data_IF_732925105432
#
_entry.id   IF_732925105432
#
_cell.length_a   1.000
_cell.length_b   1.000
_cell.length_c   1.000
_cell.angle_alpha   90.00
_cell.angle_beta   90.00
_cell.angle_gamma   90.00
#
_symmetry.space_group_name_H-M   'P 1'
#
loop_
_entity.id
_entity.type
_entity.pdbx_description
1 polymer ?
#
# COMPACT_ATOMS: atom_id res chain seq x y z
N UNK A 1 35.15 17.28 -12.05
CA UNK A 1 34.81 16.25 -10.76
C UNK A 1 34.09 16.77 -10.12
N UNK A 2 32.32 17.11 -9.85
CA UNK A 2 32.11 18.02 -8.79
C UNK A 2 30.99 16.81 -8.23
N UNK A 3 31.18 16.41 -7.47
CA UNK A 3 30.72 15.96 -5.83
C UNK A 3 29.07 16.08 -5.47
N UNK A 4 28.15 15.83 -6.33
CA UNK A 4 26.55 16.43 -5.87
C UNK A 4 26.78 15.44 -4.13
N UNK A 5 26.42 16.16 -3.20
CA UNK A 5 26.27 14.93 -2.01
C UNK A 5 24.70 14.95 -1.92
N UNK A 6 24.26 13.66 -2.12
CA UNK A 6 22.59 13.61 -1.72
C UNK A 6 22.22 13.96 -0.23
N UNK A 7 21.67 14.40 -0.04
CA UNK A 7 20.79 14.68 0.96
C UNK A 7 19.94 13.61 1.51
N UNK A 8 20.12 12.74 2.15
CA UNK A 8 19.35 11.83 2.76
C UNK A 8 18.66 12.30 3.98
N UNK A 9 17.09 13.07 3.40
CA UNK A 9 16.21 12.99 4.37
C UNK A 9 15.75 11.62 5.04
N UNK A 10 15.91 11.51 6.75
CA UNK A 10 15.71 10.59 7.50
C UNK A 10 14.18 10.18 6.83
N UNK A 11 13.76 9.40 6.47
CA UNK A 11 11.94 9.14 6.31
C UNK A 11 11.16 9.11 5.44
N UNK A 12 12.05 9.45 4.29
CA UNK A 12 11.08 9.59 3.08
C UNK A 12 11.61 7.75 2.64
N UNK A 13 11.04 6.95 2.69
CA UNK A 13 11.04 5.58 1.39
C UNK A 13 10.75 5.96 0.37
N UNK A 14 11.82 6.41 -0.62
CA UNK A 14 11.59 6.87 -2.03
C UNK A 14 11.51 5.56 -2.67
N UNK A 15 10.45 4.76 -3.11
CA UNK A 15 10.18 3.29 -3.93
C UNK A 15 10.40 4.11 -5.48
N UNK A 16 11.83 4.17 -5.80
CA UNK A 16 12.15 4.63 -6.89
C UNK A 16 10.89 3.54 -8.08
N UNK A 17 10.21 4.11 -8.91
CA UNK A 17 9.30 3.61 -10.07
C UNK A 17 10.47 2.59 -10.86
N UNK A 18 9.77 1.47 -11.19
CA UNK A 18 10.32 0.14 -12.01
C UNK A 18 10.16 0.67 -13.36
N UNK A 19 11.40 0.88 -14.37
CA UNK A 19 11.26 1.34 -15.73
C UNK A 19 11.29 -0.34 -16.04
N UNK A 20 10.02 -0.59 -16.30
CA UNK A 20 9.39 -2.03 -17.43
C UNK A 20 8.17 -2.06 -17.41
N UNK A 21 7.09 -1.58 -18.98
CA UNK A 21 5.89 -1.94 -18.96
C UNK A 21 5.22 -0.95 -18.88
N UNK A 22 4.82 0.04 -19.74
CA UNK A 22 3.96 1.08 -19.91
C UNK A 22 2.28 0.50 -19.61
N UNK A 23 1.72 -0.32 -18.68
CA UNK A 23 0.35 -0.51 -18.17
C UNK A 23 0.04 0.74 -18.30
N UNK A 24 -1.09 0.77 -18.80
CA UNK A 24 -2.21 2.11 -18.26
C UNK A 24 -2.29 2.51 -16.92
N UNK A 25 -1.58 4.58 -16.62
CA UNK A 25 -1.63 4.29 -15.16
C UNK A 25 -2.79 3.87 -14.05
N UNK A 26 -3.06 3.66 -13.29
CA UNK A 26 -4.10 2.95 -12.66
C UNK A 26 -4.96 4.20 -12.43
N UNK A 27 -6.52 4.40 -12.29
CA UNK A 27 -6.90 6.06 -12.06
C UNK A 27 -6.68 5.60 -10.73
N UNK A 28 -6.86 6.89 -10.54
CA UNK A 28 -6.04 7.83 -9.27
C UNK A 28 -6.81 7.36 -8.18
N UNK A 29 -6.26 6.70 -6.77
CA UNK A 29 -7.59 6.29 -6.03
C UNK A 29 -8.06 8.05 -5.39
N UNK A 30 -9.42 7.59 -5.20
CA UNK A 30 -10.64 8.68 -4.40
C UNK A 30 -10.42 8.08 -2.66
N UNK A 31 -10.49 9.42 -2.38
CA UNK A 31 -10.37 9.63 -1.19
C UNK A 31 -11.72 10.89 -0.13
N UNK A 32 -12.38 10.38 0.49
CA UNK A 32 -13.59 10.61 1.30
C UNK A 32 -12.61 11.11 2.82
N UNK A 33 -13.41 12.34 2.98
CA UNK A 33 -12.93 12.47 4.33
C UNK A 33 -13.87 12.45 5.53
N UNK A 34 -13.63 11.92 6.29
CA UNK A 34 -14.81 11.40 7.31
C UNK A 34 -14.42 11.81 8.61
N UNK A 35 -15.28 12.11 9.62
CA UNK A 35 -14.96 13.01 11.24
C UNK A 35 -13.68 12.58 12.01
N UNK A 36 -13.62 11.40 11.23
CA UNK A 36 -12.52 10.26 12.25
C UNK A 36 -11.41 9.54 11.43
N UNK A 37 -11.32 10.36 10.04
CA UNK A 37 -10.03 10.25 9.21
C UNK A 37 -10.50 10.25 7.44
N UNK A 38 -10.04 8.98 6.99
CA UNK A 38 -10.65 8.76 5.40
C UNK A 38 -11.10 7.45 4.71
N UNK A 39 -11.94 7.48 4.02
CA UNK A 39 -12.13 6.44 3.49
C UNK A 39 -11.56 6.25 2.11
N UNK A 40 -10.78 5.17 1.36
CA UNK A 40 -10.83 5.08 0.01
C UNK A 40 -10.72 4.42 -0.76
N UNK A 41 -10.95 4.33 -1.78
CA UNK A 41 -10.95 3.19 -3.14
C UNK A 41 -10.43 3.62 -4.11
N UNK A 42 -9.53 2.65 -4.34
CA UNK A 42 -8.66 2.57 -5.48
C UNK A 42 -9.33 0.98 -6.73
N UNK A 43 -9.05 1.80 -8.01
CA UNK A 43 -9.98 1.41 -9.00
C UNK A 43 -8.60 0.64 -9.83
N UNK A 44 -8.68 -0.82 -10.37
CA UNK A 44 -7.89 -1.51 -11.22
C UNK A 44 -8.72 -2.13 -12.29
N UNK A 45 -9.04 -1.77 -13.41
CA UNK A 45 -9.90 -2.16 -14.58
C UNK A 45 -11.57 -2.10 -13.96
N UNK A 46 -11.84 -3.38 -13.51
CA UNK A 46 -13.21 -3.52 -13.56
C UNK A 46 -13.31 -3.70 -11.37
N UNK A 47 -12.58 -3.28 -11.03
CA UNK A 47 -12.44 -3.75 -10.12
C UNK A 47 -11.81 -3.05 -8.83
N UNK A 48 -12.58 -2.80 -8.01
CA UNK A 48 -12.00 -1.57 -6.58
C UNK A 48 -11.75 -2.15 -5.21
N UNK A 49 -10.59 -1.33 -4.74
CA UNK A 49 -10.48 -1.96 -3.29
C UNK A 49 -10.89 -0.80 -2.57
N UNK A 50 -11.63 -0.69 -1.65
CA UNK A 50 -12.12 0.26 -0.90
C UNK A 50 -11.07 -0.23 0.83
N UNK A 51 -10.99 0.91 1.58
CA UNK A 51 -10.16 0.65 2.89
C UNK A 51 -10.53 2.21 3.50
N UNK A 52 -10.22 1.67 4.51
CA UNK A 52 -10.39 3.28 6.12
C UNK A 52 -9.14 3.12 6.24
N UNK A 53 -8.40 4.84 6.75
CA UNK A 53 -7.55 5.45 7.16
C UNK A 53 -8.24 6.02 8.46
N UNK A 54 -8.13 5.63 9.81
CA UNK A 54 -8.69 6.21 10.88
C UNK A 54 -7.64 6.99 11.68
N UNK A 55 -8.18 8.20 12.05
CA UNK A 55 -6.98 8.96 12.39
C UNK A 55 -6.80 10.62 12.06
N UNK A 56 -7.24 11.49 12.81
CA UNK A 56 -7.60 13.31 12.30
C UNK A 56 -5.94 13.47 11.97
N UNK A 57 -5.38 12.65 11.91
CA UNK A 57 -3.31 13.48 11.68
C UNK A 57 -3.36 12.57 10.32
N UNK A 58 -3.77 11.83 9.72
CA UNK A 58 -3.60 11.52 8.93
C UNK A 58 -3.30 12.75 7.31
N UNK A 59 -2.89 12.63 6.60
CA UNK A 59 -2.74 14.12 5.34
C UNK A 59 -2.38 12.97 4.15
N UNK A 60 -2.98 13.55 3.34
CA UNK A 60 -2.37 13.13 1.95
C UNK A 60 -1.56 14.12 1.29
N UNK A 61 -0.33 13.01 1.01
CA UNK A 61 0.66 13.86 0.11
C UNK A 61 0.28 14.08 -1.52
N UNK A 62 -0.13 12.62 -1.77
CA UNK A 62 0.03 12.90 -3.19
C UNK A 62 -1.59 11.48 -3.38
N UNK A 63 -1.87 11.14 -4.72
CA UNK A 63 -2.61 10.40 -4.82
C UNK A 63 -2.13 8.92 -4.54
N UNK A 64 -0.97 8.50 -4.04
CA UNK A 64 -1.12 7.20 -3.83
C UNK A 64 0.11 7.04 -2.18
N UNK A 65 0.13 8.42 -1.74
CA UNK A 65 0.76 8.57 -0.62
C UNK A 65 0.67 9.23 0.49
N UNK A 66 -0.15 8.56 1.73
CA UNK A 66 -0.79 9.18 2.75
C UNK A 66 0.43 8.89 4.12
N UNK A 67 0.56 9.64 4.80
CA UNK A 67 1.46 10.42 5.81
C UNK A 67 -0.05 9.77 6.96
N UNK A 68 0.42 8.90 7.62
CA UNK A 68 -0.48 8.58 9.31
C UNK A 68 0.36 9.24 10.31
N UNK A 69 0.01 9.07 11.06
CA UNK A 69 0.48 9.71 12.61
C UNK A 69 1.56 9.02 12.91
N UNK A 70 2.44 9.94 13.83
CA UNK A 70 3.76 9.51 14.05
C UNK A 70 4.62 9.28 12.68
N UNK A 71 4.25 9.81 11.88
CA UNK A 71 5.43 9.70 10.44
C UNK A 71 5.00 8.58 10.04
N UNK A 72 4.91 7.29 10.22
CA UNK A 72 4.17 6.51 9.30
C UNK A 72 3.41 6.95 8.01
N UNK A 73 4.24 6.17 7.10
CA UNK A 73 3.55 6.79 5.85
C UNK A 73 2.80 5.20 5.15
N UNK A 74 1.49 5.15 4.55
CA UNK A 74 1.49 4.78 3.79
C UNK A 74 0.70 4.52 2.43
N UNK A 75 1.52 3.46 1.56
CA UNK A 75 1.25 3.48 0.09
C UNK A 75 0.26 2.29 -0.63
N UNK A 76 -0.42 3.34 -1.87
CA UNK A 76 -1.04 2.34 -2.57
C UNK A 76 -0.91 2.08 -3.79
N UNK A 77 -1.20 0.81 -4.30
CA UNK A 77 -0.49 0.54 -5.47
C UNK A 77 -1.33 -1.14 -5.54
N UNK A 78 -1.15 -1.32 -7.25
CA UNK A 78 -1.56 -2.40 -7.51
C UNK A 78 -0.58 -3.47 -8.31
N UNK A 79 -0.22 -4.48 -8.34
CA UNK A 79 0.54 -5.99 -8.97
C UNK A 79 -0.44 -6.52 -9.56
N UNK A 80 0.03 -6.33 -11.24
CA UNK A 80 -0.94 -7.17 -11.92
C UNK A 80 -0.25 -8.69 -11.91
N UNK A 81 -1.30 -9.82 -11.98
CA UNK A 81 -0.85 -10.80 -12.07
C UNK A 81 0.17 -11.54 -12.99
N UNK A 82 0.14 -10.83 -14.46
CA UNK A 82 1.49 -11.10 -15.19
C UNK A 82 2.48 -10.72 -14.89
N UNK A 83 2.64 -9.91 -13.97
CA UNK A 83 4.46 -9.56 -13.41
C UNK A 83 4.65 -10.49 -11.77
N UNK A 84 3.19 -11.06 -11.46
CA UNK A 84 4.02 -12.26 -10.54
C UNK A 84 3.84 -13.72 -11.18
N UNK A 85 4.00 -13.78 -12.44
CA UNK A 85 4.68 -15.21 -13.26
C UNK A 85 3.63 -16.43 -12.68
N UNK A 86 2.61 -16.44 -11.44
CA UNK A 86 1.71 -17.36 -10.72
C UNK A 86 0.61 -17.42 -11.13
N UNK A 87 -0.15 -18.03 -11.19
CA UNK A 87 -1.76 -18.28 -11.72
C UNK A 87 -2.46 -19.03 -10.76
N UNK A 88 -1.76 -19.23 -9.21
CA UNK A 88 -2.21 -19.46 -8.10
C UNK A 88 -2.25 -18.93 -7.19
N UNK A 89 -1.85 -18.81 -5.79
CA UNK A 89 -1.72 -17.78 -4.88
C UNK A 89 -1.40 -16.50 -4.82
N UNK A 90 -2.00 -15.71 -5.34
CA UNK A 90 -1.72 -14.91 -5.94
C UNK A 90 -1.00 -13.10 -4.93
N UNK A 91 -1.53 -13.81 -3.54
CA UNK A 91 -1.05 -12.99 -2.18
C UNK A 91 0.74 -13.39 -1.59
N UNK A 92 0.56 -14.95 -1.95
CA UNK A 92 1.99 -15.47 -1.33
C UNK A 92 3.04 -15.10 -2.87
N UNK A 93 2.81 -15.13 -3.91
CA UNK A 93 3.53 -14.80 -5.65
C UNK A 93 3.92 -13.41 -5.23
N UNK A 94 2.81 -12.57 -4.73
CA UNK A 94 3.13 -10.76 -4.22
C UNK A 94 4.54 -10.68 -3.26
N UNK A 95 4.17 -11.68 -2.49
CA UNK A 95 4.99 -11.66 -1.20
C UNK A 95 6.14 -11.95 -1.55
N UNK A 96 6.49 -12.82 -2.37
CA UNK A 96 7.88 -13.12 -2.74
C UNK A 96 8.21 -12.56 -3.75
N UNK A 97 7.50 -12.12 -4.82
CA UNK A 97 7.76 -11.19 -5.65
C UNK A 97 8.63 -9.75 -5.04
N UNK A 98 7.99 -9.40 -3.89
CA UNK A 98 8.56 -8.06 -2.85
C UNK A 98 10.10 -8.26 -2.43
N UNK A 99 10.25 -10.20 -1.46
CA UNK A 99 11.04 -10.65 -1.03
C UNK A 99 12.42 -10.61 -2.23
N UNK A 100 12.16 -10.69 -3.20
CA UNK A 100 12.96 -11.30 -4.56
C UNK A 100 13.66 -10.05 -4.59
N UNK A 101 12.67 -8.89 -4.86
CA UNK A 101 13.01 -7.70 -5.62
C UNK A 101 14.11 -6.93 -4.15
N UNK A 102 14.13 -7.26 -3.13
CA UNK A 102 14.68 -6.25 -2.14
C UNK A 102 16.08 -7.47 -2.00
N UNK A 103 16.35 -8.80 -1.97
CA UNK A 103 17.25 -9.81 -1.89
C UNK A 103 18.20 -9.19 -3.31
N UNK A 104 18.04 -8.92 -4.42
CA UNK A 104 18.63 -7.82 -5.03
C UNK A 104 19.39 -6.65 -5.16
N UNK A 105 18.96 -6.03 -3.77
CA UNK A 105 19.35 -4.60 -3.30
C UNK A 105 19.50 -4.45 -2.54
N UNK A 106 19.52 -5.04 -1.48
CA UNK A 106 19.98 -5.64 0.14
C UNK A 106 21.36 -6.20 0.61
N UNK A 107 21.68 -6.08 1.22
CA UNK A 107 22.56 -6.91 1.64
C UNK A 107 22.23 -8.74 2.95
N UNK A 108 20.99 -7.51 3.37
CA UNK A 108 20.26 -8.82 4.23
C UNK A 108 18.31 -8.60 3.96
N UNK A 109 17.88 -9.53 4.18
CA UNK A 109 16.25 -9.16 3.63
C UNK A 109 15.71 -10.16 4.93
N UNK A 110 14.85 -9.65 5.66
CA UNK A 110 13.83 -10.97 6.72
C UNK A 110 12.56 -10.32 6.61
N UNK A 111 11.38 -11.48 6.20
CA UNK A 111 10.42 -11.57 6.12
C UNK A 111 9.72 -12.40 7.46
N UNK A 112 8.50 -12.12 7.75
CA UNK A 112 7.22 -12.51 8.67
C UNK A 112 6.08 -12.40 7.93
N UNK A 113 5.24 -13.59 8.36
CA UNK A 113 4.00 -13.55 7.96
C UNK A 113 3.42 -13.27 9.15
N UNK A 114 2.33 -12.30 9.16
CA UNK A 114 1.39 -11.37 10.21
C UNK A 114 0.03 -12.06 10.56
N UNK A 115 0.32 -13.35 10.39
CA UNK A 115 -1.37 -14.04 10.90
C UNK A 115 -1.98 -13.18 12.16
N UNK A 116 -1.54 -13.23 12.77
CA UNK A 116 -2.05 -12.44 14.27
C UNK A 116 -2.30 -10.81 13.78
N UNK A 117 -2.39 -10.23 12.27
CA UNK A 117 -2.70 -8.88 11.70
C UNK A 117 -4.19 -9.27 11.06
N UNK A 118 -4.22 -10.61 10.45
CA UNK A 118 -5.19 -10.81 9.38
C UNK A 118 -6.21 -11.77 10.11
N UNK A 119 -5.91 -11.91 11.65
CA UNK A 119 -7.79 -12.62 12.08
C UNK A 119 -7.70 -13.97 11.18
N UNK A 120 -8.92 -13.98 11.01
CA UNK A 120 -9.71 -15.06 9.91
C UNK A 120 -9.95 -14.82 8.52
N UNK A 121 -9.43 -13.85 8.25
CA UNK A 121 -9.02 -13.42 6.42
C UNK A 121 -8.36 -13.93 5.83
N UNK A 122 -8.61 -14.72 4.80
CA UNK A 122 -8.00 -15.50 3.63
C UNK A 122 -7.82 -14.58 2.50
N UNK A 123 -8.69 -14.00 2.46
CA UNK A 123 -8.15 -13.19 1.14
C UNK A 123 -7.55 -11.75 1.04
N UNK A 124 -6.79 -11.72 2.23
CA UNK A 124 -5.63 -10.53 2.37
C UNK A 124 -4.59 -11.14 3.49
N UNK A 125 -3.36 -10.97 2.93
CA UNK A 125 -2.02 -11.37 3.73
C UNK A 125 -1.45 -10.06 4.04
N UNK A 126 -1.12 -10.33 5.39
CA UNK A 126 0.28 -9.18 5.82
C UNK A 126 1.47 -9.73 5.90
N UNK A 127 2.23 -9.18 5.06
CA UNK A 127 3.85 -9.52 5.10
C UNK A 127 4.51 -8.64 5.87
N UNK A 128 5.30 -9.03 6.94
CA UNK A 128 6.30 -8.17 7.47
C UNK A 128 7.80 -8.10 6.78
N UNK A 129 8.33 -7.17 5.83
CA UNK A 129 9.76 -6.82 5.58
C UNK A 129 10.47 -6.60 6.18
N UNK A 130 11.77 -6.55 6.66
CA UNK A 130 13.03 -5.98 7.44
C UNK A 130 14.16 -6.02 5.67
N UNK A 131 14.70 -4.79 5.94
CA UNK A 131 15.88 -4.64 4.70
C UNK A 131 16.73 -3.95 5.79
N UNK A 132 17.85 -4.36 5.18
CA UNK A 132 19.04 -4.20 6.07
C UNK A 132 20.30 -3.80 5.08
N UNK A 133 20.84 -2.71 5.17
CA UNK A 133 21.94 -1.72 4.39
C UNK A 133 23.04 -2.54 4.65
N UNK A 134 24.18 -2.22 4.27
CA UNK A 134 26.04 -2.56 4.30
C UNK A 134 26.23 -1.86 5.66
N UNK A 135 25.22 -0.60 6.34
CA UNK A 135 25.62 -0.15 7.34
C UNK A 135 24.48 -0.46 8.47
N UNK A 136 24.07 -1.32 8.38
CA UNK A 136 23.07 -1.93 8.70
C UNK A 136 21.44 -1.49 9.23
N UNK A 137 21.26 0.01 8.74
CA UNK A 137 20.20 0.65 8.63
C UNK A 137 19.01 -0.20 8.49
N UNK A 138 17.73 -0.21 9.09
CA UNK A 138 16.76 -1.14 9.00
C UNK A 138 15.89 -0.26 8.31
N UNK A 139 15.18 -1.10 7.28
CA UNK A 139 13.91 -0.20 6.91
C UNK A 139 12.82 -1.17 6.84
N UNK A 140 11.65 -1.07 7.47
CA UNK A 140 10.95 -2.07 8.24
C UNK A 140 9.62 -1.73 7.07
N UNK A 141 8.59 -2.36 6.51
CA UNK A 141 7.25 -2.00 5.98
C UNK A 141 6.39 -3.73 6.26
N UNK A 142 4.98 -3.32 6.70
CA UNK A 142 3.84 -4.25 6.45
C UNK A 142 3.29 -3.79 4.84
N UNK A 143 3.24 -5.33 4.37
CA UNK A 143 2.46 -5.08 2.93
C UNK A 143 1.52 -5.57 3.32
N UNK A 144 0.39 -5.02 3.04
CA UNK A 144 -0.84 -5.78 3.29
C UNK A 144 -1.46 -5.66 2.18
N UNK A 145 -1.59 -7.42 1.30
CA UNK A 145 -1.99 -7.60 -0.09
C UNK A 145 -3.86 -7.80 0.28
N UNK A 146 -4.35 -7.43 -1.07
CA UNK A 146 -5.61 -7.85 -0.84
C UNK A 146 -5.89 -8.32 -2.20
N UNK A 147 -6.13 -9.63 -2.33
CA UNK A 147 -6.58 -10.47 -3.84
C UNK A 147 -7.16 -10.19 -4.51
N UNK A 148 -7.09 -9.64 -5.99
CA UNK A 148 -8.41 -9.78 -6.67
C UNK A 148 -8.50 -10.89 -8.09
N UNK A 149 -8.95 -10.22 -9.10
CA UNK A 149 -9.09 -11.38 -9.94
C UNK A 149 -8.07 -10.97 -11.34
N UNK A 150 -7.24 -10.43 -11.37
CA UNK A 150 -6.54 -9.87 -12.33
C UNK A 150 -5.11 -9.41 -11.50
N UNK A 151 -4.78 -9.23 -10.30
CA UNK A 151 -3.95 -9.10 -9.17
C UNK A 151 -3.75 -8.79 -7.83
N UNK A 152 -3.17 -8.10 -7.50
CA UNK A 152 -2.94 -7.82 -5.79
C UNK A 152 -3.20 -6.05 -5.94
N UNK A 153 -4.16 -6.00 -4.78
CA UNK A 153 -4.25 -4.14 -4.73
C UNK A 153 -3.44 -4.72 -3.05
N UNK A 154 -2.79 -3.79 -3.31
CA UNK A 154 -1.26 -3.36 -1.96
C UNK A 154 -1.71 -2.16 -1.25
N UNK A 155 -1.61 -2.36 0.25
CA UNK A 155 -1.20 -0.76 1.23
C UNK A 155 0.01 -1.01 1.45
N UNK A 156 1.75 -0.59 1.07
CA UNK A 156 2.05 -0.62 1.98
C UNK A 156 2.68 0.24 3.06
N UNK A 157 2.66 -0.07 4.76
CA UNK A 157 2.94 1.02 5.37
C UNK A 157 4.33 0.36 5.97
N UNK A 158 4.71 2.15 6.13
CA UNK A 158 6.35 2.26 6.92
C UNK A 158 6.64 3.45 7.79
N UNK A 159 7.11 3.08 8.83
CA UNK A 159 8.08 1.68 9.39
C UNK A 159 7.15 0.86 10.04
N UNK A 160 7.51 -0.28 10.15
CA UNK A 160 6.68 -1.34 10.31
C UNK A 160 7.10 -1.03 11.65
N UNK A 161 6.62 -1.63 12.83
CA UNK A 161 7.15 -0.88 13.87
C UNK A 161 5.38 -1.75 15.00
N UNK A 162 5.44 -2.10 16.09
CA UNK A 162 4.49 -2.82 17.50
C UNK A 162 3.68 -1.64 17.39
N UNK A 163 4.14 -0.67 17.93
CA UNK A 163 2.97 0.81 17.93
C UNK A 163 2.01 0.87 16.87
N UNK A 164 2.30 0.27 15.43
CA UNK A 164 1.92 0.61 14.63
C UNK A 164 0.84 -0.57 14.03
N UNK A 165 1.00 -2.01 14.66
CA UNK A 165 0.23 -2.61 14.90
C UNK A 165 -1.38 -2.95 14.69
N UNK A 166 -1.92 -2.09 15.58
CA UNK A 166 -3.03 -1.47 15.94
C UNK A 166 -3.70 -0.92 14.84
N UNK A 167 -3.28 -0.07 13.57
CA UNK A 167 -3.68 1.03 12.83
C UNK A 167 -3.67 -0.33 11.70
N UNK A 168 -2.42 -1.31 11.25
CA UNK A 168 -3.13 -2.14 10.49
C UNK A 168 -3.74 -3.32 10.56
N UNK A 169 -4.32 -3.62 11.90
CA UNK A 169 -5.32 -4.31 11.87
C UNK A 169 -6.90 -3.79 11.50
N UNK A 170 -6.84 -2.17 11.65
CA UNK A 170 -7.74 -1.78 11.17
C UNK A 170 -7.72 -1.59 9.68
N UNK A 171 -6.73 -1.59 8.76
CA UNK A 171 -6.69 -1.29 7.45
C UNK A 171 -6.97 -2.79 6.90
N UNK A 172 -6.40 -3.72 7.59
CA UNK A 172 -7.09 -4.88 7.39
C UNK A 172 -8.40 -5.09 7.51
N UNK A 173 -9.08 -4.78 8.44
CA UNK A 173 -10.64 -5.13 8.86
C UNK A 173 -11.13 -4.57 7.68
N UNK A 174 -10.98 -3.17 7.46
CA UNK A 174 -11.46 -2.65 6.41
C UNK A 174 -11.34 -2.80 4.41
N UNK A 175 -10.10 -3.05 4.08
CA UNK A 175 -9.24 -3.65 3.29
C UNK A 175 -10.28 -4.43 2.91
N UNK A 176 -10.95 -4.42 1.87
CA UNK A 176 -11.95 -5.64 0.70
C UNK A 176 -12.41 -4.52 -0.91
N UNK A 177 -12.39 -6.09 -1.53
CA UNK A 177 -13.07 -5.93 -3.06
C UNK A 177 -14.34 -5.01 -2.72
N UNK A 178 -14.85 -3.78 -3.53
CA UNK A 178 -15.91 -3.22 -3.73
C UNK A 178 -16.53 -3.16 -5.27
N UNK A 179 -17.53 -3.98 -5.29
CA UNK A 179 -18.45 -4.12 -6.48
C UNK A 179 -18.10 -2.71 -7.18
N UNK A 180 -18.22 -2.15 -8.55
CA UNK A 180 -18.10 -1.04 -9.52
C UNK A 180 -19.99 -0.65 -9.41
N UNK A 181 -20.35 -0.73 -8.86
CA UNK A 181 -21.99 -1.13 -8.39
C UNK A 181 -22.15 0.57 -7.44
N UNK A 182 -20.89 1.16 -7.12
CA UNK A 182 -21.36 1.99 -6.26
C UNK A 182 -21.85 2.95 -7.53
N UNK A 183 -23.03 2.73 -6.93
CA UNK A 183 -24.50 3.88 -7.61
C UNK A 183 -23.44 5.21 -8.76
N UNK A 184 -23.85 5.54 -9.65
CA UNK A 184 -23.09 6.68 -10.49
C UNK A 184 -23.34 8.05 -10.09
N UNK A 185 -24.53 8.49 -8.91
CA UNK A 185 -25.13 9.16 -7.98
C UNK A 185 -24.54 9.63 -6.72
N UNK A 186 -23.60 8.11 -6.44
CA UNK A 186 -22.74 8.37 -4.74
C UNK A 186 -21.54 8.48 -5.63
N UNK A 187 -20.62 8.05 -7.11
CA UNK A 187 -19.28 8.01 -6.99
C UNK A 187 -19.56 9.84 -7.50
N UNK A 188 -20.41 10.24 -8.00
CA UNK A 188 -20.58 11.89 -8.63
C UNK A 188 -20.88 12.79 -7.24
N UNK A 189 -21.81 12.31 -6.03
CA UNK A 189 -21.23 13.37 -4.83
C UNK A 189 -20.17 13.09 -4.25
N UNK A 190 -18.94 11.94 -3.83
CA UNK A 190 -17.93 12.10 -3.41
C UNK A 190 -16.79 12.64 -4.19
N UNK A 191 -16.98 13.14 -5.48
CA UNK A 191 -16.13 13.59 -6.57
C UNK A 191 -16.24 14.92 -6.31
N UNK A 192 -17.20 15.38 -6.26
CA UNK A 192 -17.84 16.99 -5.86
C UNK A 192 -17.72 17.27 -4.27
N UNK A 193 -17.72 16.36 -3.33
CA UNK A 193 -17.70 16.83 -1.83
C UNK A 193 -15.90 16.83 -2.19
N UNK A 194 -15.24 15.65 -2.79
CA UNK A 194 -13.56 16.11 -2.88
C UNK A 194 -13.20 17.50 -3.05
N UNK A 195 -13.59 17.86 -4.04
CA UNK A 195 -13.61 19.07 -5.30
C UNK A 195 -13.93 20.52 -4.45
N UNK A 196 -14.70 19.96 -3.74
CA UNK A 196 -15.37 21.07 -2.62
C UNK A 196 -14.23 21.43 -1.17
N UNK A 197 -13.68 20.74 -1.24
CA UNK A 197 -12.11 20.78 0.24
C UNK A 197 -10.75 20.94 -0.47
N UNK A 198 -10.87 21.30 -1.66
CA UNK A 198 -9.98 21.67 -2.02
C UNK A 198 -9.72 23.38 -2.41
#
# INVERSE_FOLDING_TARGET
MKRLAQLLLPGALILLPIKGVQAEPPEDPIYVKTSDGWNAAYAHGDEYAGFRVIGNGAKLQDAYHILLQKGVGMMVSFVDKKELQNDGDLLSAHAQWEIDYWHQRASKVESNTREDLTGTRKDVKVTEIKVYNDKGTRISSYLIGLAAKDGVFVLSVSPAQKDVDPLVKELVSSFKLVPRNLDAEETKRLSSEAKAQR
#
